data_IF_096003838429
#
_entry.id   IF_096003838429
#
_cell.length_a   1.000
_cell.length_b   1.000
_cell.length_c   1.000
_cell.angle_alpha   90.00
_cell.angle_beta   90.00
_cell.angle_gamma   90.00
#
_symmetry.space_group_name_H-M   'P 1'
#
loop_
_entity.id
_entity.type
_entity.pdbx_description
1 polymer ?
#
# COMPACT_ATOMS: atom_id res chain seq x y z
N UNK A 1 14.60 -6.80 -18.04
CA UNK A 1 13.60 -5.33 -17.44
C UNK A 1 13.47 -6.17 -15.96
N UNK A 2 14.06 -5.31 -14.99
CA UNK A 2 13.44 -5.70 -13.75
C UNK A 2 12.38 -5.65 -13.19
N UNK A 3 10.92 -6.42 -12.69
CA UNK A 3 10.01 -6.11 -12.71
C UNK A 3 9.80 -5.69 -11.37
N UNK A 4 9.44 -4.70 -10.61
CA UNK A 4 8.77 -4.08 -9.40
C UNK A 4 8.13 -5.07 -8.56
N UNK A 5 7.18 -5.45 -9.25
CA UNK A 5 6.29 -6.91 -7.69
C UNK A 5 7.06 -8.08 -7.94
N UNK A 6 7.68 -8.46 -9.22
CA UNK A 6 8.35 -10.25 -9.38
C UNK A 6 9.72 -10.16 -8.76
N UNK A 7 10.64 -9.07 -9.21
CA UNK A 7 12.24 -9.12 -9.20
C UNK A 7 12.65 -8.38 -8.11
N UNK A 8 11.74 -7.39 -7.31
CA UNK A 8 12.16 -7.34 -6.55
C UNK A 8 12.03 -7.97 -4.86
N UNK A 9 12.77 -8.03 -4.11
CA UNK A 9 12.52 -8.47 -2.68
C UNK A 9 12.04 -7.81 -1.64
N UNK A 10 11.40 -8.47 -0.74
CA UNK A 10 10.79 -8.00 0.11
C UNK A 10 11.35 -7.74 1.25
N UNK A 11 12.49 -8.09 1.09
CA UNK A 11 13.61 -7.76 2.19
C UNK A 11 13.47 -9.69 3.06
N UNK A 12 14.05 -8.97 4.54
CA UNK A 12 14.27 -10.71 5.41
C UNK A 12 13.96 -10.78 6.65
N UNK A 13 13.21 -9.15 6.94
CA UNK A 13 12.64 -9.21 8.36
C UNK A 13 10.79 -9.05 8.15
N UNK A 14 10.74 -9.26 7.14
CA UNK A 14 9.43 -9.48 7.53
C UNK A 14 8.51 -10.44 8.47
N UNK A 15 7.20 -10.04 8.93
CA UNK A 15 6.42 -8.77 8.28
C UNK A 15 7.05 -7.82 9.12
N UNK A 16 7.94 -7.61 9.98
CA UNK A 16 8.31 -6.20 10.95
C UNK A 16 8.58 -5.19 9.83
N UNK A 17 9.66 -5.72 9.21
CA UNK A 17 10.10 -4.55 7.99
C UNK A 17 10.42 -5.11 6.53
N UNK A 18 10.14 -4.33 6.07
CA UNK A 18 10.34 -4.81 4.28
C UNK A 18 10.67 -3.56 3.55
N UNK A 19 10.60 -4.06 2.79
CA UNK A 19 11.31 -2.76 0.99
C UNK A 19 9.61 -2.97 0.73
N UNK A 20 9.15 -1.67 0.58
CA UNK A 20 7.89 -1.52 -0.30
C UNK A 20 8.18 -0.89 -1.78
N UNK A 21 7.73 -0.78 -2.49
CA UNK A 21 8.00 0.40 -3.86
C UNK A 21 6.52 1.74 -3.85
N UNK A 22 6.70 2.36 -4.16
CA UNK A 22 5.75 3.50 -4.03
C UNK A 22 5.42 3.47 -5.23
N UNK A 23 4.18 3.55 -5.47
CA UNK A 23 3.37 4.00 -7.02
C UNK A 23 2.53 5.27 -6.85
N UNK A 24 2.36 5.81 -5.54
CA UNK A 24 1.48 7.19 -5.88
C UNK A 24 2.59 8.04 -4.58
N UNK A 25 3.09 9.57 -4.86
CA UNK A 25 4.07 10.20 -3.78
C UNK A 25 3.15 10.79 -2.86
N UNK A 26 3.05 11.64 -1.95
CA UNK A 26 2.73 12.27 -0.86
C UNK A 26 2.46 12.73 -1.40
N UNK A 27 0.77 13.76 -1.09
CA UNK A 27 0.57 14.79 -1.49
C UNK A 27 -0.37 14.92 -2.95
N UNK A 28 -0.22 13.60 -3.50
CA UNK A 28 -0.38 13.59 -5.35
C UNK A 28 -2.26 13.78 -4.96
N UNK A 29 -2.86 14.48 -6.09
CA UNK A 29 -3.91 14.31 -5.97
C UNK A 29 -4.39 13.18 -7.65
N UNK A 30 -2.79 12.48 -7.79
CA UNK A 30 -3.30 11.46 -9.10
C UNK A 30 -3.11 10.09 -8.57
N UNK A 31 -4.03 8.96 -9.03
CA UNK A 31 -3.92 7.85 -8.49
C UNK A 31 -3.25 7.30 -9.99
N UNK A 32 -1.93 6.48 -9.69
CA UNK A 32 -1.00 5.74 -10.29
C UNK A 32 -1.38 4.46 -9.89
N UNK A 33 -0.69 3.08 -10.90
CA UNK A 33 -0.55 2.13 -10.62
C UNK A 33 0.35 1.53 -11.54
N UNK A 34 0.71 0.42 -10.93
CA UNK A 34 1.70 -0.39 -11.50
C UNK A 34 1.15 -1.46 -12.53
N UNK A 35 1.29 -1.17 -14.04
CA UNK A 35 1.05 -1.88 -15.39
C UNK A 35 1.57 -3.77 -14.80
N UNK A 36 0.88 -4.23 -14.48
CA UNK A 36 1.36 -5.61 -13.76
C UNK A 36 2.02 -6.42 -15.14
N UNK A 37 1.82 -6.12 -16.34
CA UNK A 37 2.40 -6.52 -17.25
C UNK A 37 3.74 -5.94 -17.81
N UNK A 38 3.76 -5.16 -18.09
CA UNK A 38 5.46 -4.02 -18.40
C UNK A 38 5.96 -3.73 -17.34
N UNK A 39 5.43 -3.44 -16.41
CA UNK A 39 5.85 -3.16 -14.80
C UNK A 39 6.62 -1.16 -14.35
N UNK A 40 5.43 -1.07 -15.84
CA UNK A 40 5.93 0.55 -15.62
C UNK A 40 4.52 1.34 -14.74
N UNK A 41 5.18 2.29 -14.71
CA UNK A 41 3.85 2.95 -13.60
C UNK A 41 2.76 3.97 -14.73
N UNK A 42 1.79 3.57 -14.88
CA UNK A 42 0.53 4.15 -15.47
C UNK A 42 -0.41 5.20 -14.62
N UNK A 43 -0.63 5.83 -15.20
CA UNK A 43 -2.09 6.86 -14.68
C UNK A 43 -3.64 6.05 -14.49
N UNK A 44 -4.08 5.76 -13.61
CA UNK A 44 -5.48 5.04 -13.99
C UNK A 44 -6.12 6.41 -13.74
N UNK A 45 -6.71 7.61 -12.86
CA UNK A 45 -6.98 8.48 -12.67
C UNK A 45 -6.14 9.73 -12.23
N UNK A 46 -7.27 11.10 -12.12
CA UNK A 46 -7.18 12.14 -11.08
C UNK A 46 -7.95 12.00 -10.24
N UNK A 47 -7.77 12.25 -8.99
CA UNK A 47 -8.92 11.86 -8.13
C UNK A 47 -10.25 12.94 -8.50
N UNK A 48 -11.69 12.63 -8.31
CA UNK A 48 -12.66 13.53 -8.69
C UNK A 48 -12.65 14.50 -7.44
N UNK A 49 -12.57 13.98 -5.80
CA UNK A 49 -12.36 14.72 -5.01
C UNK A 49 -11.36 15.66 -5.08
N UNK A 50 -11.33 16.77 -3.91
CA UNK A 50 -10.25 17.84 -4.13
C UNK A 50 -9.83 17.11 -2.74
N UNK A 51 -8.77 16.50 -2.72
CA UNK A 51 -8.08 15.22 -1.57
C UNK A 51 -6.61 14.95 -2.35
N UNK A 52 -5.96 14.84 -1.21
CA UNK A 52 -4.39 14.72 -1.73
C UNK A 52 -3.93 12.85 -0.90
N UNK A 53 -3.32 12.12 -1.55
CA UNK A 53 -2.86 11.38 -0.76
C UNK A 53 -1.57 11.20 0.43
N UNK A 54 -2.26 11.09 1.80
CA UNK A 54 -2.21 11.53 2.93
C UNK A 54 -0.42 10.96 3.09
N UNK A 55 -0.07 9.85 2.18
CA UNK A 55 1.21 9.87 2.67
C UNK A 55 1.79 8.94 1.54
N UNK A 56 2.98 8.56 1.17
CA UNK A 56 3.70 7.73 -0.14
C UNK A 56 2.76 6.42 0.05
N UNK A 57 2.55 6.10 -0.94
CA UNK A 57 1.44 4.59 -1.14
C UNK A 57 2.31 4.09 -2.16
N UNK A 58 2.11 3.34 -2.16
CA UNK A 58 2.32 1.36 -3.07
C UNK A 58 2.08 0.01 -2.72
N UNK A 59 3.00 -0.50 -2.36
CA UNK A 59 2.96 -2.01 -2.36
C UNK A 59 4.05 -2.52 -1.78
N UNK A 60 4.10 -4.08 -0.91
CA UNK A 60 4.77 -4.76 -0.92
C UNK A 60 5.14 -5.95 -1.89
N UNK A 61 6.59 -5.75 -2.58
CA UNK A 61 6.77 -7.09 -3.93
C UNK A 61 6.66 -8.41 -2.88
N UNK A 62 6.72 -8.94 -4.22
CA UNK A 62 6.35 -10.51 -3.66
C UNK A 62 5.33 -10.59 -2.86
N UNK A 63 4.10 -9.82 -3.18
CA UNK A 63 2.97 -10.22 -2.09
C UNK A 63 1.57 -10.30 -3.12
N UNK A 64 0.68 -11.12 -2.58
CA UNK A 64 -0.52 -11.00 -3.46
C UNK A 64 -2.00 -10.99 -2.38
N UNK A 65 -2.82 -9.86 -2.39
CA UNK A 65 -4.04 -9.76 -1.71
C UNK A 65 -5.26 -10.13 -2.39
N UNK A 66 -6.14 -10.78 -1.92
CA UNK A 66 -7.81 -11.05 -1.74
C UNK A 66 -8.13 -10.66 -3.36
N UNK A 67 -7.47 -9.49 -3.77
CA UNK A 67 -8.21 -8.61 -5.16
C UNK A 67 -7.40 -9.05 -6.08
N UNK A 68 -6.36 -10.06 -5.75
CA UNK A 68 -5.13 -10.20 -6.90
C UNK A 68 -4.34 -9.17 -7.57
N UNK A 69 -4.55 -8.08 -7.19
CA UNK A 69 -3.25 -6.92 -6.45
C UNK A 69 -2.49 -7.27 -5.40
N UNK A 70 -0.96 -6.60 -5.52
CA UNK A 70 0.29 -6.67 -4.57
C UNK A 70 0.01 -5.89 -3.19
N UNK A 71 -0.29 -6.48 -2.19
CA UNK A 71 -0.62 -6.00 -1.20
C UNK A 71 0.28 -4.68 -0.54
N UNK A 72 -1.12 -3.40 -0.65
CA UNK A 72 -0.94 -2.15 -0.08
C UNK A 72 -0.22 -1.39 1.32
N UNK A 73 0.60 -0.39 0.89
CA UNK A 73 1.46 -0.10 2.02
C UNK A 73 1.14 1.28 2.10
N UNK A 74 0.79 2.07 2.99
CA UNK A 74 0.90 3.71 3.68
C UNK A 74 2.24 3.87 3.94
N UNK A 75 3.49 4.34 3.33
CA UNK A 75 4.61 4.54 4.39
C UNK A 75 4.87 6.11 4.23
N UNK A 76 4.18 6.29 6.10
CA UNK A 76 4.75 7.53 6.38
C UNK A 76 5.94 8.15 6.17
N UNK A 77 6.38 9.25 6.15
CA UNK A 77 8.00 9.74 5.69
C UNK A 77 7.08 11.17 5.39
N UNK A 78 8.23 12.29 6.12
CA UNK A 78 8.25 13.84 5.85
C UNK A 78 8.32 14.30 4.69
N UNK A 79 8.76 13.40 3.55
CA UNK A 79 9.21 14.08 2.35
C UNK A 79 8.25 12.75 1.33
N UNK A 80 7.64 13.69 0.25
CA UNK A 80 7.35 12.93 -1.10
C UNK A 80 8.49 12.43 -1.39
N UNK A 81 8.08 10.64 -2.05
CA UNK A 81 9.51 10.41 -2.79
C UNK A 81 9.02 10.15 -4.11
N UNK A 82 9.46 10.00 -5.37
CA UNK A 82 8.90 9.89 -6.93
C UNK A 82 8.46 8.16 -6.96
N UNK A 83 7.40 7.61 -7.64
CA UNK A 83 6.95 6.45 -8.53
C UNK A 83 7.97 5.70 -8.49
N UNK A 84 8.15 4.47 -8.34
CA UNK A 84 9.06 3.31 -8.14
C UNK A 84 10.59 3.37 -7.30
N UNK A 85 10.35 4.66 -6.47
CA UNK A 85 11.03 4.53 -5.26
C UNK A 85 11.06 3.06 -4.50
N UNK A 86 12.39 2.21 -3.74
CA UNK A 86 12.47 1.82 -3.62
C UNK A 86 12.59 2.27 -1.83
N UNK A 87 11.80 2.01 -0.65
CA UNK A 87 11.37 2.55 0.28
C UNK A 87 11.33 1.27 1.18
N UNK A 88 12.51 1.25 2.36
CA UNK A 88 12.68 0.84 3.79
C UNK A 88 11.56 1.03 4.81
N UNK A 89 10.57 0.05 5.18
CA UNK A 89 9.62 0.29 6.11
C UNK A 89 9.29 0.10 6.70
N UNK A 90 8.35 0.31 7.87
CA UNK A 90 8.16 -1.10 9.34
C UNK A 90 6.80 -0.52 9.71
N UNK A 91 6.11 -1.89 9.97
CA UNK A 91 4.81 -2.13 9.88
C UNK A 91 4.66 -1.60 11.28
N UNK A 92 3.32 -0.72 11.43
CA UNK A 92 3.08 0.13 12.95
C UNK A 92 1.59 -0.01 12.95
N UNK A 93 1.27 -0.63 11.98
CA UNK A 93 -0.24 -0.73 12.39
C UNK A 93 -1.10 -1.55 10.65
N UNK A 94 -2.38 -1.79 10.75
CA UNK A 94 -3.42 -2.12 9.78
C UNK A 94 -4.15 -1.08 9.90
N UNK A 95 -4.69 -0.79 8.09
CA UNK A 95 -6.19 -0.83 7.85
C UNK A 95 -6.80 -1.32 7.13
N UNK A 96 -7.82 -1.53 7.72
CA UNK A 96 -9.46 -2.15 6.61
C UNK A 96 -9.93 -1.29 5.95
N UNK A 97 -10.76 -1.56 4.85
CA UNK A 97 -11.35 -1.14 4.33
C UNK A 97 -12.85 -2.03 3.64
N UNK A 98 -13.63 -1.36 3.15
CA UNK A 98 -14.86 -2.04 2.90
C UNK A 98 -15.11 -1.35 1.17
N UNK A 99 -14.55 -1.94 0.41
CA UNK A 99 -14.84 -1.35 -1.03
C UNK A 99 -15.39 -2.14 -1.93
N UNK A 100 -16.85 -1.96 -2.10
CA UNK A 100 -17.62 -2.97 -2.72
C UNK A 100 -17.66 -3.68 -2.61
N UNK A 101 -18.01 -4.41 -1.05
CA UNK A 101 -18.26 -5.32 -0.71
C UNK A 101 -17.23 -6.61 -0.07
N UNK A 102 -15.99 -6.19 -0.51
CA UNK A 102 -14.69 -6.68 -0.46
C UNK A 102 -13.58 -5.96 0.46
N UNK A 103 -13.04 -7.40 1.07
CA UNK A 103 -11.90 -6.55 2.27
C UNK A 103 -10.82 -6.26 1.73
N UNK A 104 -10.11 -4.97 1.76
CA UNK A 104 -9.10 -4.15 1.29
C UNK A 104 -8.33 -4.04 2.20
N UNK A 105 -6.77 -4.60 2.63
CA UNK A 105 -6.29 -4.27 3.74
C UNK A 105 -5.14 -3.73 3.27
N UNK A 106 -5.03 -2.23 4.01
CA UNK A 106 -3.50 -1.63 4.17
C UNK A 106 -2.56 -1.31 5.32
N UNK A 107 -1.43 -2.06 4.96
CA UNK A 107 -0.21 -2.00 6.11
C UNK A 107 -0.05 -0.17 6.40
N UNK A 108 -0.16 0.17 7.53
CA UNK A 108 0.48 1.28 7.37
C UNK A 108 2.00 0.68 8.36
N UNK A 109 2.92 1.89 7.77
CA UNK A 109 4.20 2.33 7.58
C UNK A 109 4.73 3.69 7.98
N UNK A 110 5.78 3.29 8.66
CA UNK A 110 7.00 4.42 8.82
C UNK A 110 8.30 4.32 8.28
N UNK A 111 8.94 5.43 7.00
CA UNK A 111 9.90 5.20 6.53
C UNK A 111 11.31 4.89 8.02
N UNK A 112 12.09 3.75 7.53
CA UNK A 112 13.02 3.56 8.87
C UNK A 112 14.07 4.07 8.66
N UNK A 113 14.75 4.65 7.33
CA UNK A 113 15.38 5.70 7.91
C UNK A 113 15.31 7.93 7.75
N UNK A 114 13.84 7.60 8.20
CA UNK A 114 13.53 9.14 8.15
C UNK A 114 14.10 9.34 9.72
N UNK A 115 13.99 10.62 10.27
CA UNK A 115 14.72 10.51 11.42
C UNK A 115 13.33 11.13 12.34
N UNK A 116 11.88 11.63 11.73
CA UNK A 116 10.93 12.20 12.53
C UNK A 116 10.10 10.64 12.57
N UNK A 117 9.94 9.99 11.51
CA UNK A 117 8.88 8.89 11.40
C UNK A 117 9.66 7.99 12.28
N UNK A 118 11.34 7.45 12.55
CA UNK A 118 11.70 5.84 12.65
C UNK A 118 11.51 5.77 14.05
N UNK A 119 10.98 6.27 14.95
CA UNK A 119 10.83 5.97 16.36
C UNK A 119 9.69 4.99 16.58
N UNK A 120 8.87 5.43 16.44
CA UNK A 120 7.41 4.97 15.97
C UNK A 120 7.31 3.58 15.50
N UNK A 121 6.55 2.35 16.78
CA UNK A 121 6.51 1.09 16.59
C UNK A 121 5.07 0.75 16.36
N UNK A 122 4.00 1.86 16.88
CA UNK A 122 2.62 1.44 16.52
C UNK A 122 2.08 2.53 16.32
N UNK A 123 0.69 2.52 15.39
CA UNK A 123 0.10 3.91 14.86
C UNK A 123 -0.17 4.57 15.49
N UNK A 124 -0.48 4.07 16.86
CA UNK A 124 -1.47 4.88 18.10
C UNK A 124 -0.36 5.77 18.79
N UNK A 125 0.96 5.63 18.96
CA UNK A 125 2.11 6.48 18.85
C UNK A 125 2.15 7.91 18.29
N UNK A 126 1.31 8.38 16.89
CA UNK A 126 1.30 8.86 16.07
C UNK A 126 0.38 10.18 16.97
N UNK A 127 0.40 11.39 16.25
CA UNK A 127 -0.10 12.01 16.77
C UNK A 127 -2.10 11.39 16.20
N UNK A 128 -2.88 11.78 16.75
CA UNK A 128 -4.12 10.99 16.65
C UNK A 128 -4.70 11.89 15.30
N UNK A 129 -4.66 13.18 14.95
CA UNK A 129 -4.84 13.91 14.22
C UNK A 129 -4.17 13.30 13.16
N UNK A 130 -3.03 12.66 12.97
CA UNK A 130 -2.29 11.93 11.49
C UNK A 130 -3.48 10.70 11.20
N UNK A 131 -3.36 10.16 12.30
CA UNK A 131 -4.37 8.88 11.71
C UNK A 131 -5.71 9.11 11.16
N UNK A 132 -6.51 10.32 11.69
CA UNK A 132 -7.54 10.39 11.68
C UNK A 132 -7.78 11.19 10.18
N UNK A 133 -6.39 11.61 9.81
CA UNK A 133 -6.34 11.91 7.89
C UNK A 133 -6.15 10.89 7.35
N UNK A 134 -5.86 9.92 7.86
CA UNK A 134 -5.31 8.70 6.91
C UNK A 134 -6.67 7.92 6.63
N UNK A 135 -7.72 7.96 7.15
CA UNK A 135 -8.84 7.06 7.62
C UNK A 135 -9.80 8.39 6.80
N UNK A 136 -9.99 9.01 6.89
CA UNK A 136 -10.63 10.21 6.43
C UNK A 136 -10.59 10.49 5.00
N UNK A 137 -9.46 9.98 4.52
CA UNK A 137 -8.75 10.06 2.81
C UNK A 137 -9.62 8.99 2.10
N UNK A 138 -9.31 7.93 2.76
CA UNK A 138 -10.24 6.93 1.88
C UNK A 138 -11.84 6.65 2.43
N UNK A 139 -12.10 7.42 3.06
CA UNK A 139 -13.66 7.60 3.30
C UNK A 139 -14.27 8.61 1.99
N UNK A 140 -13.27 9.38 1.43
CA UNK A 140 -13.43 10.87 0.76
C UNK A 140 -13.52 10.55 -0.75
N UNK A 141 -11.99 9.60 -1.10
CA UNK A 141 -11.70 9.95 -2.15
C UNK A 141 -12.35 9.32 -3.22
N UNK A 142 -13.45 8.74 -3.36
CA UNK A 142 -14.51 7.61 -4.04
C UNK A 142 -15.94 8.38 -4.01
N UNK A 143 -16.12 10.09 -2.97
CA UNK A 143 -17.50 10.08 -2.45
C UNK A 143 -18.08 10.56 -3.91
N UNK A 144 -17.01 11.38 -4.98
CA UNK A 144 -17.51 11.78 -6.20
C UNK A 144 -17.61 11.29 -7.20
N UNK A 145 -17.00 9.92 -7.23
CA UNK A 145 -17.50 8.67 -8.15
C UNK A 145 -18.50 7.75 -7.62
N UNK A 146 -19.07 7.89 -6.99
CA UNK A 146 -20.58 7.56 -6.09
C UNK A 146 -20.57 6.37 -5.87
N UNK A 147 -19.24 5.76 -5.40
CA UNK A 147 -18.53 4.57 -4.31
C UNK A 147 -18.58 4.88 -2.96
N UNK A 148 -18.88 4.25 -1.91
CA UNK A 148 -19.58 4.52 -0.73
C UNK A 148 -18.12 3.11 -0.13
N UNK A 149 -17.19 3.53 0.49
CA UNK A 149 -16.33 3.26 1.40
C UNK A 149 -16.28 2.68 3.02
N UNK A 150 -16.44 1.74 3.84
CA UNK A 150 -16.67 2.11 5.46
C UNK A 150 -14.94 1.82 5.26
N UNK A 151 -14.72 2.42 6.51
CA UNK A 151 -12.68 2.74 6.68
C UNK A 151 -12.91 2.13 8.30
N UNK A 152 -12.55 1.01 8.32
CA UNK A 152 -12.27 0.77 10.16
C UNK A 152 -11.05 1.60 11.13
N UNK A 153 -11.43 1.21 12.14
CA UNK A 153 -10.28 1.66 12.86
C UNK A 153 -8.57 1.56 12.65
N UNK A 154 -7.68 2.50 12.77
CA UNK A 154 -6.69 1.72 12.52
C UNK A 154 -5.87 0.56 13.61
N UNK A 155 -5.48 -0.70 13.06
CA UNK A 155 -5.09 -1.52 14.29
C UNK A 155 -3.57 -1.11 14.92
N UNK A 156 -3.53 -2.07 15.81
CA UNK A 156 -2.13 -2.41 15.76
C UNK A 156 -1.20 -3.19 15.20
N UNK A 157 0.13 -2.96 14.70
CA UNK A 157 0.91 -3.73 14.27
C UNK A 157 0.60 -5.18 13.77
N UNK A 158 0.79 -5.36 15.16
CA UNK A 158 0.59 -7.34 15.13
C UNK A 158 -0.91 -8.04 14.31
N UNK A 159 -1.61 -7.29 14.03
CA UNK A 159 -2.41 -7.59 13.47
C UNK A 159 -2.60 -7.65 11.65
N UNK A 160 -1.60 -7.08 11.04
CA UNK A 160 -1.14 -6.57 9.80
C UNK A 160 -0.01 -7.97 9.21
N UNK A 161 0.74 -8.20 11.13
CA UNK A 161 1.68 -9.61 10.51
C UNK A 161 1.34 -10.81 9.94
N UNK A 162 -0.06 -11.06 10.20
CA UNK A 162 -0.93 -12.49 9.64
C UNK A 162 -1.19 -11.88 8.04
N UNK A 163 -1.71 -10.94 7.68
CA UNK A 163 -1.77 -10.46 6.54
C UNK A 163 -0.75 -10.60 5.26
N UNK A 164 0.57 -9.65 5.41
CA UNK A 164 1.38 -9.64 5.34
C UNK A 164 2.37 -11.24 4.36
N UNK A 165 2.05 -12.15 5.62
CA UNK A 165 2.32 -13.16 5.63
C UNK A 165 1.57 -14.18 4.71
N UNK A 166 0.12 -14.38 4.88
CA UNK A 166 -0.96 -14.52 4.11
C UNK A 166 -0.51 -14.11 2.44
N UNK A 167 -0.28 -12.76 2.10
CA UNK A 167 -0.08 -12.54 1.06
C UNK A 167 1.15 -12.66 0.48
N UNK A 168 1.87 -12.92 1.09
CA UNK A 168 3.57 -13.18 0.45
C UNK A 168 3.32 -15.34 0.12
N UNK A 169 2.26 -16.04 0.97
CA UNK A 169 2.45 -17.04 0.57
C UNK A 169 1.20 -17.57 -0.35
N UNK A 170 0.27 -16.68 -0.06
CA UNK A 170 -0.87 -16.66 -1.82
C UNK A 170 0.25 -16.40 -2.96
N UNK A 171 0.96 -15.19 -2.68
CA UNK A 171 2.16 -14.94 -4.37
C UNK A 171 2.88 -16.33 -4.52
N UNK A 172 3.64 -16.52 -3.48
CA UNK A 172 4.47 -17.84 -3.93
C UNK A 172 3.93 -19.18 -4.19
N UNK A 173 2.48 -19.32 -3.96
CA UNK A 173 1.53 -20.29 -4.41
C UNK A 173 1.40 -20.21 -5.75
N UNK A 174 0.94 -19.08 -6.02
CA UNK A 174 0.83 -18.37 -7.51
C UNK A 174 2.27 -18.74 -8.53
N UNK A 175 2.90 -18.45 -8.02
CA UNK A 175 4.30 -18.50 -8.98
C UNK A 175 4.56 -19.60 -9.05
N UNK A 176 4.50 -20.62 -8.26
CA UNK A 176 4.63 -22.25 -8.90
C UNK A 176 3.74 -22.65 -9.93
N UNK A 177 2.26 -22.12 -9.76
CA UNK A 177 1.21 -22.46 -10.51
C UNK A 177 1.44 -21.64 -12.08
N UNK A 178 2.35 -20.94 -12.14
CA UNK A 178 2.27 -19.73 -13.28
C UNK A 178 1.26 -18.50 -13.20
N UNK A 179 1.54 -17.15 -13.05
CA UNK A 179 1.01 -16.74 -13.14
C UNK A 179 -0.02 -16.39 -14.61
N UNK A 180 -0.98 -16.99 -14.63
CA UNK A 180 -1.96 -16.70 -15.72
C UNK A 180 -1.69 -15.07 -16.50
N UNK A 181 -0.67 -14.91 -17.94
CA UNK A 181 -1.36 -14.03 -18.31
C UNK A 181 -2.22 -13.03 -17.66
N UNK A 182 -2.01 -11.37 -17.05
CA UNK A 182 -3.14 -11.19 -16.94
C UNK A 182 -3.46 -10.13 -18.22
N UNK A 183 -4.66 -10.47 -18.63
CA UNK A 183 -5.23 -10.21 -19.65
C UNK A 183 -4.60 -9.39 -20.61
N UNK A 184 -4.92 -9.84 -22.17
CA UNK A 184 -4.55 -9.50 -23.23
C UNK A 184 -5.25 -7.83 -23.09
N UNK A 185 -4.67 -6.77 -23.81
CA UNK A 185 -5.34 -5.33 -23.85
C UNK A 185 -5.99 -5.50 -25.14
N UNK A 186 -7.50 -5.64 -24.35
CA UNK A 186 -8.27 -4.91 -26.10
C UNK A 186 -8.69 -3.58 -25.73
#
# INVERSE_FOLDING_TARGET
MIHPWHDVTPGDKLPQEFYGIVEIPFGSSVKYELDKTSGLIKLDRVLYSAVYYPANYGFIPQTLAEDDDPLDVLVLCQETVVPLTLIRARTIGLMTMIDTGKKDHKIIAVATQDPEFNSYREAREMPAHRLLMLRRFFQDYKQLEGKAVEVDEIQPAAEAYPIINDALHRYSEQRRKGFKEFGAIH
#
